data_IF_578003822944
#
_entry.id   IF_578003822944
#
_cell.length_a   1.000
_cell.length_b   1.000
_cell.length_c   1.000
_cell.angle_alpha   90.00
_cell.angle_beta   90.00
_cell.angle_gamma   90.00
#
_symmetry.space_group_name_H-M   'P 1'
#
loop_
_entity.id
_entity.type
_entity.pdbx_description
1 polymer ?
#
# COMPACT_ATOMS: atom_id res chain seq x y z
N UNK A 1 4.50 -17.51 -15.96
CA UNK A 1 3.45 -17.05 -14.97
C UNK A 1 4.32 -15.47 -14.49
N UNK A 2 3.92 -14.35 -15.52
CA UNK A 2 4.80 -12.72 -15.58
C UNK A 2 4.08 -12.10 -15.26
N UNK A 3 2.34 -11.94 -15.10
CA UNK A 3 1.43 -10.87 -14.64
C UNK A 3 1.08 -10.92 -13.18
N UNK A 4 1.70 -11.88 -12.39
CA UNK A 4 1.40 -11.19 -10.91
C UNK A 4 -0.46 -11.44 -10.81
N UNK A 5 -0.69 -12.91 -11.46
CA UNK A 5 -2.83 -13.17 -11.86
C UNK A 5 -2.97 -12.71 -10.02
N UNK A 6 -2.75 -13.13 -8.77
CA UNK A 6 -3.21 -12.75 -7.75
C UNK A 6 -2.48 -11.77 -6.91
N UNK A 7 -1.80 -10.59 -7.43
CA UNK A 7 -1.79 -9.40 -7.28
C UNK A 7 -0.63 -9.44 -5.46
N UNK A 8 0.43 -10.81 -6.06
CA UNK A 8 1.53 -11.03 -4.50
C UNK A 8 2.23 -9.99 -3.92
N UNK A 9 2.34 -8.99 -5.07
CA UNK A 9 2.91 -7.92 -5.11
C UNK A 9 2.69 -6.69 -3.97
N UNK A 10 1.10 -6.81 -3.54
CA UNK A 10 0.10 -6.71 -2.47
C UNK A 10 0.72 -6.94 -0.73
N UNK A 11 1.07 -8.31 -0.98
CA UNK A 11 1.45 -8.89 0.14
C UNK A 11 3.01 -9.60 0.49
N UNK A 12 3.62 -9.65 -0.51
CA UNK A 12 5.22 -9.80 -0.15
C UNK A 12 5.54 -9.24 1.04
N UNK A 13 5.76 -7.71 0.74
CA UNK A 13 6.32 -6.94 1.88
C UNK A 13 5.79 -7.22 3.32
N UNK A 14 4.65 -7.23 3.47
CA UNK A 14 4.05 -7.52 4.91
C UNK A 14 4.70 -8.93 5.43
N UNK A 15 5.10 -9.83 4.57
CA UNK A 15 5.15 -11.18 4.85
C UNK A 15 7.42 -10.92 5.41
N UNK A 16 7.74 -10.30 4.81
CA UNK A 16 9.17 -9.66 4.49
C UNK A 16 9.38 -8.70 5.67
N UNK A 17 8.95 -7.90 5.87
CA UNK A 17 8.18 -6.73 7.20
C UNK A 17 8.12 -7.79 8.48
N UNK A 18 7.36 -8.47 8.64
CA UNK A 18 6.76 -9.62 9.46
C UNK A 18 7.73 -10.66 10.02
N UNK A 19 8.51 -11.22 9.00
CA UNK A 19 9.90 -12.47 9.39
C UNK A 19 11.14 -11.26 9.39
N UNK A 20 11.05 -10.01 9.63
CA UNK A 20 12.45 -9.07 9.63
C UNK A 20 13.24 -9.39 8.65
N UNK A 21 13.21 -10.16 7.47
CA UNK A 21 14.02 -10.00 6.31
C UNK A 21 13.69 -8.81 5.78
N UNK A 22 14.29 -7.49 6.28
CA UNK A 22 14.27 -6.25 5.52
C UNK A 22 15.55 -6.27 4.07
N UNK A 23 16.60 -6.94 4.25
CA UNK A 23 17.80 -7.01 3.16
C UNK A 23 16.90 -7.49 2.21
N UNK A 24 16.27 -8.77 2.10
CA UNK A 24 15.28 -9.15 1.09
C UNK A 24 14.57 -8.29 0.68
N UNK A 25 13.62 -7.69 1.22
CA UNK A 25 12.49 -6.63 0.89
C UNK A 25 13.12 -5.65 -0.18
N UNK A 26 14.44 -4.88 0.48
CA UNK A 26 15.25 -3.81 -0.10
C UNK A 26 15.95 -3.87 -1.30
N UNK A 27 16.53 -5.83 -1.03
CA UNK A 27 17.36 -6.00 -2.42
C UNK A 27 16.19 -6.29 -3.45
N UNK A 28 14.66 -6.76 -3.41
CA UNK A 28 13.61 -7.04 -4.53
C UNK A 28 13.25 -5.76 -4.60
N UNK A 29 13.34 -4.71 -4.14
CA UNK A 29 12.66 -3.15 -4.49
C UNK A 29 13.49 -2.72 -5.50
N UNK A 30 15.03 -2.77 -4.86
CA UNK A 30 16.05 -2.16 -5.79
C UNK A 30 16.22 -2.76 -7.27
N UNK A 31 16.36 -4.29 -6.98
CA UNK A 31 16.06 -4.69 -8.35
C UNK A 31 15.01 -4.51 -9.53
N UNK A 32 13.56 -4.76 -9.23
CA UNK A 32 12.09 -4.51 -9.36
C UNK A 32 11.99 -3.26 -9.67
N UNK A 33 12.04 -2.26 -8.97
CA UNK A 33 11.13 -1.45 -8.80
C UNK A 33 11.12 -0.68 -10.34
N UNK A 34 12.69 -0.41 -11.33
CA UNK A 34 12.19 0.08 -12.40
C UNK A 34 11.61 -0.88 -13.32
N UNK A 35 10.87 -1.70 -12.88
CA UNK A 35 10.44 -3.25 -14.38
C UNK A 35 9.26 -2.98 -13.89
N UNK A 36 8.68 -3.18 -12.20
CA UNK A 36 7.60 -3.18 -11.58
C UNK A 36 6.44 -2.08 -10.94
N UNK A 37 7.78 -0.87 -11.12
CA UNK A 37 7.12 0.64 -10.75
C UNK A 37 6.00 0.19 -8.81
N UNK A 38 7.23 -0.27 -8.48
CA UNK A 38 6.96 -0.78 -7.10
C UNK A 38 6.55 0.74 -5.94
N UNK A 39 7.13 2.06 -6.16
CA UNK A 39 7.03 3.31 -5.72
C UNK A 39 6.00 3.68 -6.13
N UNK A 40 5.17 3.34 -6.66
CA UNK A 40 3.73 3.29 -7.03
C UNK A 40 3.06 2.83 -6.60
N UNK A 41 2.83 1.84 -5.44
CA UNK A 41 2.28 0.89 -4.36
C UNK A 41 2.55 1.85 -3.09
N UNK A 42 1.16 1.92 -2.87
CA UNK A 42 0.93 2.43 -1.14
C UNK A 42 2.65 1.40 -0.23
N UNK A 43 1.71 0.27 -0.35
CA UNK A 43 2.15 -0.86 0.78
C UNK A 43 3.58 -0.86 0.53
N UNK A 44 4.55 -0.86 -0.45
CA UNK A 44 5.64 -0.44 -0.75
C UNK A 44 6.54 0.57 -0.37
N UNK A 45 5.74 1.91 -0.66
CA UNK A 45 6.27 2.98 -0.42
C UNK A 45 6.11 3.23 1.10
N UNK A 46 5.66 2.47 1.78
CA UNK A 46 5.82 2.65 3.53
C UNK A 46 6.79 1.71 3.91
N UNK A 47 6.26 0.42 3.49
CA UNK A 47 7.55 -1.09 3.94
C UNK A 47 9.13 -0.60 3.43
N UNK A 48 9.04 -0.17 2.38
CA UNK A 48 10.84 0.03 2.10
C UNK A 48 11.03 1.36 3.68
N UNK A 49 10.67 2.23 3.81
CA UNK A 49 11.03 3.11 4.45
C UNK A 49 11.07 2.63 6.21
N UNK A 50 10.65 1.71 6.94
CA UNK A 50 10.41 1.13 7.35
C UNK A 50 11.20 0.11 7.65
N UNK A 51 11.77 -0.75 6.58
CA UNK A 51 12.33 -1.91 6.56
C UNK A 51 14.22 -1.23 6.52
N UNK A 52 14.25 0.74 6.25
CA UNK A 52 15.45 1.05 5.83
C UNK A 52 15.35 1.71 7.26
N UNK A 53 14.32 2.19 8.16
CA UNK A 53 14.58 2.43 9.72
C UNK A 53 15.16 1.57 10.73
N UNK A 54 14.49 0.08 9.74
CA UNK A 54 15.06 -0.82 10.85
C UNK A 54 16.57 -1.07 10.60
N UNK A 55 17.41 -1.22 10.02
CA UNK A 55 18.83 -1.38 9.07
C UNK A 55 19.08 0.03 9.75
N UNK A 56 18.83 1.13 9.84
CA UNK A 56 19.32 2.38 10.48
C UNK A 56 19.59 2.32 11.54
N UNK A 57 19.22 1.19 12.02
CA UNK A 57 19.27 0.87 13.72
C UNK A 57 20.56 0.41 13.98
N UNK A 58 21.32 -0.38 13.52
CA UNK A 58 22.48 -0.88 13.27
C UNK A 58 23.84 -0.13 12.63
N UNK A 59 23.24 1.06 11.30
CA UNK A 59 24.38 2.04 11.01
C UNK A 59 24.32 3.37 11.89
N UNK A 60 23.16 3.10 12.63
CA UNK A 60 23.08 4.44 13.28
C UNK A 60 22.83 6.16 12.39
N UNK A 61 22.23 5.43 11.32
CA UNK A 61 22.35 6.54 9.92
C UNK A 61 20.62 6.54 9.39
N UNK A 62 19.54 7.30 9.92
CA UNK A 62 18.19 7.27 9.70
C UNK A 62 17.81 7.74 8.52
N UNK A 63 19.26 9.08 7.53
CA UNK A 63 18.65 9.89 6.67
C UNK A 63 17.94 9.04 5.45
N UNK A 64 18.26 8.00 5.39
CA UNK A 64 17.29 7.56 4.08
C UNK A 64 16.86 7.01 4.33
N UNK A 65 16.27 6.46 5.61
CA UNK A 65 15.04 6.09 6.13
C UNK A 65 13.68 7.12 6.03
N UNK A 66 14.11 8.37 6.25
CA UNK A 66 13.54 9.51 6.62
C UNK A 66 13.26 10.12 5.29
N UNK A 67 14.30 10.10 4.39
CA UNK A 67 13.87 11.11 2.84
C UNK A 67 12.67 9.52 2.28
N UNK A 68 12.87 8.24 2.65
CA UNK A 68 12.45 7.48 1.98
C UNK A 68 10.47 7.68 2.54
N UNK A 69 10.62 7.98 3.70
CA UNK A 69 8.87 8.07 4.55
C UNK A 69 7.91 9.36 3.94
N UNK A 70 9.29 10.45 4.49
CA UNK A 70 8.87 11.74 3.98
C UNK A 70 8.62 11.50 2.43
N UNK A 71 8.88 11.11 1.33
CA UNK A 71 8.19 10.37 0.13
C UNK A 71 7.06 9.64 0.02
N UNK A 72 6.94 8.86 0.98
CA UNK A 72 5.75 7.92 1.20
C UNK A 72 4.57 8.49 1.90
N UNK A 73 4.97 9.51 2.70
CA UNK A 73 3.55 10.31 2.69
C UNK A 73 3.51 11.28 1.93
N UNK A 74 4.65 12.09 1.61
CA UNK A 74 3.74 13.32 -0.12
C UNK A 74 2.82 12.19 -1.21
N UNK A 75 3.53 10.94 -1.55
CA UNK A 75 2.80 10.03 -2.12
C UNK A 75 1.51 9.62 -2.11
N UNK A 76 1.31 9.40 -1.19
CA UNK A 76 -0.16 8.49 -0.26
C UNK A 76 -0.44 9.20 0.86
N UNK A 77 -0.31 10.36 1.05
CA UNK A 77 -0.59 10.61 2.59
C UNK A 77 -2.07 10.34 3.31
N UNK A 78 -3.14 9.77 2.37
CA UNK A 78 -3.98 8.68 3.64
C UNK A 78 -4.06 7.30 3.77
N UNK A 79 -2.53 7.18 3.57
CA UNK A 79 -2.32 5.52 4.04
C UNK A 79 -2.05 5.90 4.96
N UNK A 80 -1.55 7.29 5.34
CA UNK A 80 -0.85 7.06 6.97
C UNK A 80 -1.98 7.65 7.64
N UNK A 81 -3.16 7.83 7.44
CA UNK A 81 -4.62 8.06 7.75
C UNK A 81 -5.18 6.84 8.38
N UNK A 82 -5.06 5.53 7.13
CA UNK A 82 -5.98 4.28 7.31
C UNK A 82 -4.53 3.75 8.16
N UNK A 83 -3.49 3.88 8.49
CA UNK A 83 -2.53 3.09 9.27
C UNK A 83 -2.71 3.84 10.92
N UNK A 84 -3.08 4.75 11.28
CA UNK A 84 -3.88 5.68 12.39
C UNK A 84 -5.24 5.47 12.96
N UNK A 85 -5.95 4.94 12.02
CA UNK A 85 -6.61 4.11 12.45
C UNK A 85 -6.63 2.86 12.34
N UNK A 86 -6.16 2.00 12.01
CA UNK A 86 -5.74 0.55 12.34
C UNK A 86 -4.83 1.03 13.95
N UNK A 87 -3.84 1.75 14.36
CA UNK A 87 -3.44 2.13 14.75
C UNK A 87 -4.17 2.81 16.35
N UNK A 88 -5.24 3.09 16.23
CA UNK A 88 -6.57 3.47 17.39
C UNK A 88 -5.27 4.72 17.65
N UNK A 89 -4.53 5.66 16.95
CA UNK A 89 -4.27 6.43 17.13
C UNK A 89 -4.48 8.25 16.64
N UNK A 90 -4.69 8.81 17.32
CA UNK A 90 -4.83 10.29 16.73
C UNK A 90 -3.98 10.68 16.11
N UNK A 91 -4.46 11.76 15.00
CA UNK A 91 -3.24 12.52 14.55
C UNK A 91 -3.21 13.90 15.05
N UNK A 92 -2.19 14.06 15.05
CA UNK A 92 -1.37 15.73 15.47
C UNK A 92 -2.31 16.64 14.92
N UNK A 93 -2.84 17.97 15.78
CA UNK A 93 -3.47 18.93 15.31
C UNK A 93 -3.08 19.44 14.06
N UNK A 94 -1.89 19.74 13.78
CA UNK A 94 -1.19 20.01 12.63
C UNK A 94 -1.74 19.33 11.24
N UNK A 95 -1.23 18.16 11.40
CA UNK A 95 -2.04 16.98 10.70
C UNK A 95 -3.45 17.16 10.29
N UNK A 96 -4.00 17.26 11.03
CA UNK A 96 -5.47 17.74 10.78
C UNK A 96 -5.93 19.03 9.80
N UNK A 97 -5.22 20.38 10.25
CA UNK A 97 -5.07 21.24 9.59
C UNK A 97 -4.46 20.81 8.26
N UNK A 98 -3.68 20.28 8.02
CA UNK A 98 -3.05 20.23 6.94
C UNK A 98 -4.23 19.88 5.39
N UNK A 99 -4.42 20.89 4.59
CA UNK A 99 -5.10 20.76 3.84
C UNK A 99 -4.91 19.34 2.85
N UNK A 100 -3.39 18.96 2.74
CA UNK A 100 -3.29 17.67 1.99
C UNK A 100 -3.47 17.09 2.28
N UNK A 101 -3.12 16.69 3.47
CA UNK A 101 -3.45 15.43 4.55
C UNK A 101 -4.51 15.11 4.62
N UNK A 102 -6.22 15.88 5.29
CA UNK A 102 -7.11 16.11 5.23
C UNK A 102 -7.86 15.81 3.98
N UNK A 103 -7.50 16.40 2.85
CA UNK A 103 -8.32 16.25 1.91
C UNK A 103 -8.04 14.82 0.58
N UNK A 104 -7.26 14.37 1.11
CA UNK A 104 -6.51 13.04 0.21
C UNK A 104 -7.47 11.64 1.07
N UNK A 105 -7.66 11.92 1.85
CA UNK A 105 -8.42 10.94 2.64
C UNK A 105 -10.01 10.70 2.10
N UNK A 106 -10.41 11.67 1.36
CA UNK A 106 -11.84 11.84 0.55
C UNK A 106 -11.69 11.84 -0.56
N UNK A 107 -10.63 12.21 -0.96
CA UNK A 107 -10.70 12.68 -2.88
C UNK A 107 -10.40 11.33 -4.04
N UNK A 108 -9.48 10.55 -2.86
CA UNK A 108 -9.07 9.45 -3.77
C UNK A 108 -10.27 8.42 -4.01
N UNK A 109 -9.35 7.69 -5.18
CA UNK A 109 -10.35 6.57 -5.32
C UNK A 109 -10.74 5.48 -4.92
N UNK A 110 -11.56 4.62 -5.10
CA UNK A 110 -11.90 3.33 -4.10
C UNK A 110 -10.22 2.55 -5.00
N UNK A 111 -9.83 2.56 -6.21
CA UNK A 111 -8.85 1.37 -6.51
C UNK A 111 -8.18 1.71 -5.06
N UNK A 112 -7.52 3.09 -4.82
CA UNK A 112 -6.42 3.17 -4.03
C UNK A 112 -6.68 3.28 -2.63
N UNK A 113 -7.87 3.80 -2.34
CA UNK A 113 -8.25 3.42 -1.02
C UNK A 113 -8.62 2.11 -0.18
N UNK A 114 -8.72 0.97 -1.55
CA UNK A 114 -8.48 -0.54 -1.49
C UNK A 114 -7.33 -1.01 -1.20
N UNK A 115 -6.40 -0.59 -2.03
CA UNK A 115 -4.85 -0.75 -1.71
C UNK A 115 -4.45 -0.27 -0.50
N UNK A 116 -4.48 0.83 -0.25
CA UNK A 116 -4.04 1.54 1.15
C UNK A 116 -4.78 0.91 2.23
N UNK A 117 -6.33 0.77 2.64
CA UNK A 117 -6.73 -0.04 3.10
C UNK A 117 -6.19 -1.35 3.83
N UNK A 118 -6.07 -2.05 2.80
CA UNK A 118 -4.97 -3.20 2.97
C UNK A 118 -3.62 -3.08 3.23
N UNK A 119 -3.35 -2.38 3.14
CA UNK A 119 -2.09 -2.32 4.10
C UNK A 119 -1.87 -1.91 4.99
N UNK A 120 -3.08 -0.93 5.57
CA UNK A 120 -2.99 -0.66 6.78
C UNK A 120 -3.63 -2.08 8.11
N UNK A 121 -4.59 -2.65 7.24
CA UNK A 121 -5.00 -3.85 8.07
C UNK A 121 -3.50 -4.94 8.41
N UNK A 122 -2.91 -5.20 7.09
CA UNK A 122 -1.79 -5.97 7.42
C UNK A 122 -0.61 -5.28 8.31
N UNK A 123 -0.27 -4.31 8.10
CA UNK A 123 0.97 -3.51 8.48
C UNK A 123 0.98 -2.93 9.79
N UNK A 124 -0.37 -2.49 10.27
CA UNK A 124 -0.65 -1.91 10.82
C UNK A 124 0.45 -1.94 12.73
N UNK A 125 0.47 -3.37 12.96
CA UNK A 125 1.22 -3.63 14.19
C UNK A 125 2.91 -3.64 14.36
N UNK A 126 3.36 -3.35 12.88
CA UNK A 126 4.82 -2.76 12.55
C UNK A 126 5.16 -1.09 13.11
N UNK A 127 3.47 -0.22 12.66
CA UNK A 127 3.90 0.80 12.87
C UNK A 127 3.60 0.81 13.96
N UNK A 128 2.76 0.51 15.35
CA UNK A 128 2.43 0.35 17.13
C UNK A 128 3.69 0.53 17.45
N UNK A 129 4.87 0.00 17.08
CA UNK A 129 6.03 0.05 17.68
C UNK A 129 6.59 1.38 18.35
N UNK A 130 7.03 1.74 19.42
CA UNK A 130 7.33 2.56 20.11
C UNK A 130 8.09 3.90 19.74
N UNK A 131 9.32 3.00 18.70
CA UNK A 131 10.27 3.51 18.22
C UNK A 131 10.15 4.43 16.71
N UNK A 132 8.78 3.37 16.17
CA UNK A 132 8.71 3.67 15.28
C UNK A 132 7.29 4.36 15.07
N UNK A 133 6.70 4.67 15.85
CA UNK A 133 5.42 6.12 16.07
C UNK A 133 6.27 7.17 16.23
N UNK A 134 7.75 7.29 17.09
CA UNK A 134 8.27 8.75 16.98
C UNK A 134 9.49 9.07 15.59
N UNK A 135 9.64 7.99 15.10
CA UNK A 135 9.80 8.41 13.45
C UNK A 135 9.31 8.40 12.20
N UNK A 136 7.62 7.68 12.74
CA UNK A 136 6.97 8.55 12.04
C UNK A 136 6.04 10.32 12.05
N UNK A 137 6.44 10.38 13.66
CA UNK A 137 6.03 11.85 13.57
C UNK A 137 6.82 12.82 13.41
N UNK A 138 7.95 12.09 13.38
CA UNK A 138 9.49 13.35 13.09
C UNK A 138 9.23 13.36 11.27
N UNK A 139 8.80 12.17 10.62
CA UNK A 139 8.92 12.59 8.99
C UNK A 139 7.55 13.15 8.52
N UNK A 140 6.37 13.30 9.44
CA UNK A 140 5.39 13.75 8.83
C UNK A 140 5.39 15.03 9.23
N UNK A 141 5.91 15.68 11.03
CA UNK A 141 6.39 16.95 10.74
C UNK A 141 7.33 17.65 9.81
N UNK A 142 7.91 16.43 9.49
CA UNK A 142 9.25 17.42 7.79
C UNK A 142 8.37 17.85 7.06
N UNK A 143 7.46 16.26 6.82
CA UNK A 143 6.48 16.28 5.19
C UNK A 143 5.74 17.59 5.17
N UNK A 144 4.95 18.09 6.53
CA UNK A 144 4.52 19.23 6.21
C UNK A 144 4.92 20.51 5.67
N UNK A 145 5.94 20.83 6.55
CA UNK A 145 7.04 21.66 5.94
C UNK A 145 7.32 21.60 4.40
N UNK A 146 7.98 20.69 4.07
CA UNK A 146 8.10 20.27 2.41
C UNK A 146 6.91 21.02 1.40
N UNK A 147 5.37 20.30 2.35
CA UNK A 147 4.17 20.69 1.73
C UNK A 147 3.92 22.15 1.49
N UNK A 148 4.09 22.89 2.65
CA UNK A 148 3.85 24.35 2.79
C UNK A 148 5.04 24.59 1.69
N UNK A 149 6.59 24.10 1.49
CA UNK A 149 7.14 25.12 0.91
C UNK A 149 7.27 24.93 -0.85
N UNK A 150 6.58 23.27 -1.06
CA UNK A 150 6.79 22.63 -2.21
C UNK A 150 5.45 22.39 -2.96
N UNK A 151 4.40 23.47 -3.34
CA UNK A 151 3.03 23.09 -3.88
C UNK A 151 3.47 22.55 -5.57
N UNK A 152 4.35 22.40 -6.25
CA UNK A 152 4.54 21.61 -7.50
C UNK A 152 4.62 20.07 -7.07
N UNK A 153 5.61 19.50 -6.03
CA UNK A 153 5.77 18.39 -6.39
C UNK A 153 4.02 17.91 -5.62
N UNK A 154 3.64 18.50 -4.47
CA UNK A 154 2.14 18.22 -4.25
C UNK A 154 1.22 17.92 -5.30
N UNK A 155 0.66 18.88 -6.08
CA UNK A 155 0.54 18.67 -7.23
C UNK A 155 0.58 17.46 -7.96
N UNK A 156 2.28 17.08 -8.64
CA UNK A 156 2.52 16.16 -9.14
C UNK A 156 1.88 14.61 -8.50
N UNK A 157 2.51 14.75 -7.40
CA UNK A 157 1.95 13.70 -6.63
C UNK A 157 0.51 13.21 -6.78
N UNK A 158 -0.38 14.23 -6.85
CA UNK A 158 -1.89 13.84 -6.47
C UNK A 158 -2.33 13.83 -8.12
N UNK A 159 -1.96 14.27 -9.19
CA UNK A 159 -2.35 13.66 -10.55
C UNK A 159 -1.69 12.18 -11.15
N UNK A 160 -0.35 11.94 -10.47
CA UNK A 160 -0.42 10.58 -10.27
C UNK A 160 -1.00 9.47 -9.63
N UNK A 161 -1.84 9.95 -8.57
CA UNK A 161 -2.80 9.47 -7.70
C UNK A 161 -3.61 9.31 -8.89
N UNK A 162 -4.68 9.96 -9.71
CA UNK A 162 -5.52 9.92 -10.16
C UNK A 162 -5.47 9.16 -11.35
N UNK A 163 -3.79 9.51 -12.18
CA UNK A 163 -4.02 8.35 -13.47
C UNK A 163 -3.89 6.99 -12.98
N UNK A 164 -3.05 6.61 -12.11
CA UNK A 164 -2.46 4.99 -11.92
C UNK A 164 -3.76 4.45 -11.24
N UNK A 165 -4.32 4.92 -10.50
CA UNK A 165 -5.64 4.44 -9.38
C UNK A 165 -7.16 4.27 -10.01
N UNK A 166 -6.88 5.08 -11.27
CA UNK A 166 -8.52 4.89 -12.15
C UNK A 166 -9.43 3.98 -12.10
N UNK A 167 -8.92 2.50 -11.87
CA UNK A 167 -9.95 0.92 -11.74
C UNK A 167 -9.22 0.10 -11.29
N UNK A 168 -9.82 -0.51 -10.20
CA UNK A 168 -9.38 -1.73 -9.65
C UNK A 168 -8.71 -3.29 -10.49
N UNK A 169 -7.82 -3.50 -10.88
CA UNK A 169 -7.51 -4.47 -11.58
C UNK A 169 -7.72 -5.39 -11.47
N UNK A 170 -8.48 -6.95 -12.19
CA UNK A 170 -8.90 -8.02 -12.02
C UNK A 170 -7.82 -8.56 -11.09
N UNK A 171 -6.67 -8.68 -11.28
CA UNK A 171 -5.77 -9.35 -10.30
C UNK A 171 -6.07 -8.88 -8.28
N UNK A 172 -6.36 -7.83 -8.60
CA UNK A 172 -6.59 -6.98 -7.51
C UNK A 172 -8.12 -7.29 -6.73
N UNK A 173 -8.63 -7.99 -7.73
CA UNK A 173 -10.00 -7.97 -7.60
C UNK A 173 -9.85 -9.41 -6.61
N UNK A 174 -9.30 -10.71 -7.65
CA UNK A 174 -9.10 -11.41 -7.33
C UNK A 174 -8.06 -11.79 -5.60
N UNK A 175 -7.23 -10.84 -5.75
CA UNK A 175 -6.30 -10.57 -4.05
C UNK A 175 -7.73 -9.84 -3.06
N UNK A 176 -8.24 -9.59 -3.26
CA UNK A 176 -9.58 -9.03 -2.63
C UNK A 176 -10.45 -9.98 -1.59
N UNK A 177 -11.01 -10.95 -2.49
CA UNK A 177 -11.88 -12.01 -2.42
C UNK A 177 -10.55 -12.98 -1.10
N UNK A 178 -9.82 -13.48 -2.10
CA UNK A 178 -8.67 -14.20 -1.40
C UNK A 178 -8.61 -13.49 0.00
N UNK A 179 -8.24 -12.44 -0.04
CA UNK A 179 -7.84 -12.24 1.48
C UNK A 179 -9.00 -12.23 2.66
N UNK A 180 -10.32 -12.64 2.35
CA UNK A 180 -11.09 -12.30 3.25
C UNK A 180 -11.65 -11.18 4.48
N UNK A 181 -11.24 -10.44 3.64
CA UNK A 181 -11.17 -9.11 4.50
C UNK A 181 -12.85 -8.40 4.54
N UNK A 182 -13.79 -8.63 5.38
CA UNK A 182 -15.06 -7.81 4.92
C UNK A 182 -15.45 -6.28 4.68
N UNK A 183 -13.91 -5.78 5.17
CA UNK A 183 -13.75 -3.99 5.12
C UNK A 183 -13.53 -3.73 3.71
N UNK A 184 -12.43 -4.78 2.79
CA UNK A 184 -12.32 -4.50 1.61
C UNK A 184 -13.10 -5.03 0.39
N UNK A 185 -13.36 -5.74 0.70
CA UNK A 185 -14.26 -6.32 0.07
C UNK A 185 -15.83 -4.82 0.01
N UNK A 186 -16.08 -3.88 0.66
CA UNK A 186 -16.59 -3.23 0.03
C UNK A 186 -15.90 -2.19 -1.22
N UNK A 187 -15.24 -2.43 -1.58
CA UNK A 187 -14.24 -1.92 -2.95
C UNK A 187 -14.22 -2.57 -3.91
N UNK A 188 -14.72 -3.60 -4.03
CA UNK A 188 -15.10 -4.58 -5.53
C UNK A 188 -16.01 -3.76 -6.19
N UNK A 189 -15.68 -3.80 -7.43
CA UNK A 189 -17.00 -2.72 -8.37
C UNK A 189 -17.84 -3.67 -8.36
N UNK A 190 -18.97 -2.44 -8.36
CA UNK A 190 -20.49 -3.17 -7.93
C UNK A 190 -21.00 -4.36 -9.34
N UNK A 191 -20.90 -4.13 -10.37
CA UNK A 191 -20.32 -4.81 -11.53
C UNK A 191 -19.88 -6.32 -11.01
N UNK A 192 -19.52 -6.90 -10.45
CA UNK A 192 -18.56 -7.87 -9.05
C UNK A 192 -19.27 -8.00 -8.32
N UNK A 193 -19.82 -7.36 -7.93
CA UNK A 193 -20.92 -7.18 -6.32
C UNK A 193 -21.89 -8.28 -6.99
N UNK A 194 -22.90 -7.99 -7.85
CA UNK A 194 -24.00 -8.87 -8.21
C UNK A 194 -24.09 -9.23 -9.19
N UNK A 195 -23.10 -9.92 -10.16
CA UNK A 195 -22.89 -10.66 -11.52
C UNK A 195 -23.01 -12.00 -11.64
N UNK A 196 -21.94 -12.35 -10.56
CA UNK A 196 -21.41 -13.82 -10.76
C UNK A 196 -21.31 -14.57 -9.28
N UNK A 197 -22.12 -15.57 -9.30
CA UNK A 197 -21.59 -16.69 -8.07
C UNK A 197 -20.26 -17.01 -8.15
N UNK A 198 -18.89 -16.29 -7.49
CA UNK A 198 -17.86 -16.76 -7.64
C UNK A 198 -17.77 -17.77 -6.49
N UNK A 199 -16.91 -18.77 -7.09
CA UNK A 199 -16.41 -19.93 -6.01
C UNK A 199 -15.17 -19.65 -5.48
N UNK A 200 -15.46 -19.34 -4.10
CA UNK A 200 -14.21 -18.90 -3.63
C UNK A 200 -12.48 -19.46 -3.53
N UNK A 201 -12.70 -20.73 -4.56
CA UNK A 201 -11.44 -21.52 -5.09
C UNK A 201 -11.27 -20.81 -6.37
N UNK A 202 -12.12 -20.54 -7.13
CA UNK A 202 -11.62 -19.53 -8.32
C UNK A 202 -12.17 -18.55 -8.38
N UNK A 203 -11.95 -17.60 -7.94
CA UNK A 203 -12.12 -15.59 -8.00
C UNK A 203 -12.03 -15.44 -9.34
N UNK A 204 -12.70 -14.62 -10.13
CA UNK A 204 -12.72 -14.49 -11.62
C UNK A 204 -11.87 -15.19 -12.30
N UNK A 205 -12.45 -16.36 -12.83
CA UNK A 205 -11.65 -17.00 -14.03
C UNK A 205 -11.41 -15.96 -15.09
N UNK A 206 -10.16 -16.48 -16.03
CA UNK A 206 -9.77 -16.08 -16.96
C UNK A 206 -10.78 -16.51 -17.95
N UNK A 207 -11.07 -15.53 -19.16
CA UNK A 207 -12.04 -15.49 -19.95
C UNK A 207 -11.68 -16.64 -21.26
N UNK A 208 -10.83 -17.23 -21.39
CA UNK A 208 -10.41 -18.29 -22.09
C UNK A 208 -10.82 -19.86 -21.38
N UNK A 209 -10.74 -19.78 -19.71
CA UNK A 209 -11.17 -20.86 -19.43
C UNK A 209 -10.41 -22.32 -19.99
N UNK A 210 -9.35 -22.49 -20.71
CA UNK A 210 -8.76 -23.84 -21.28
C UNK A 210 -8.17 -24.64 -19.91
N UNK A 211 -9.22 -25.91 -19.55
CA UNK A 211 -8.46 -26.66 -18.60
C UNK A 211 -7.52 -27.58 -19.21
N UNK A 212 -6.38 -27.38 -19.12
CA UNK A 212 -5.23 -28.00 -19.46
C UNK A 212 -5.57 -29.47 -18.91
N UNK A 213 -5.81 -29.93 -17.77
CA UNK A 213 -6.66 -31.09 -16.91
C UNK A 213 -8.01 -31.63 -17.80
N UNK A 214 -7.16 -33.23 -18.36
CA UNK A 214 -7.98 -33.71 -18.85
C UNK A 214 -8.35 -34.71 -17.53
N UNK A 215 -9.93 -34.66 -17.11
CA UNK A 215 -10.03 -35.98 -16.31
C UNK A 215 -9.73 -37.58 -16.51
N UNK A 216 -9.28 -38.40 -16.17
CA UNK A 216 -9.12 -39.73 -16.51
C UNK A 216 -10.32 -40.27 -16.27
N UNK A 217 -11.18 -41.04 -17.35
CA UNK A 217 -12.05 -42.12 -17.02
C UNK A 217 -11.87 -42.89 -15.75
N UNK A 218 -13.21 -42.95 -15.47
CA UNK A 218 -13.79 -43.80 -14.06
C UNK A 218 -13.49 -45.84 -14.23
#
# INVERSE_FOLDING_TARGET
PIQDPLAILLIIDYYALRSEEYDFLLKFYNEQNNRLNLDGLPNFAYSISLALYHQSKQTKDQSQANLKLQEALLRFPSTFKYLLDKMSIQPDRNVEKNKYFSQSYYSETDALKCVQTLYAIRCSNEWKISDVIEFLRQNVNETIRIIEQNDSTTKEYLKKRETNYRKTPVNICRHIVLSESNEIRGFLPTDLQNGQTFYSFDPFPPKDSTSCYQRPER
#
